data_IF_444844436709
#
_entry.id   IF_444844436709
#
_cell.length_a   1.000
_cell.length_b   1.000
_cell.length_c   1.000
_cell.angle_alpha   90.00
_cell.angle_beta   90.00
_cell.angle_gamma   90.00
#
_symmetry.space_group_name_H-M   'P 1'
#
loop_
_entity.id
_entity.type
_entity.pdbx_description
1 polymer ?
#
# COMPACT_ATOMS: atom_id res chain seq x y z
N UNK A 1 0.59 -22.64 15.26
CA UNK A 1 0.44 -21.12 14.91
C UNK A 1 -0.84 -21.36 15.18
N UNK A 2 -1.23 -20.57 16.34
CA UNK A 2 -2.87 -20.17 16.03
C UNK A 2 -3.32 -19.82 15.31
N UNK A 3 -4.32 -20.26 14.52
CA UNK A 3 -4.52 -19.64 12.88
C UNK A 3 -5.33 -18.59 13.24
N UNK A 4 -5.86 -17.67 14.46
CA UNK A 4 -6.37 -16.36 14.61
C UNK A 4 -5.07 -15.51 14.89
N UNK A 5 -3.89 -16.08 15.28
CA UNK A 5 -2.36 -14.99 15.48
C UNK A 5 -2.33 -14.37 14.23
N UNK A 6 -2.08 -14.80 13.24
CA UNK A 6 -1.92 -15.21 11.65
C UNK A 6 -2.90 -14.25 10.61
N UNK A 7 -4.41 -14.57 10.99
CA UNK A 7 -5.37 -13.93 10.50
C UNK A 7 -5.00 -12.18 10.92
N UNK A 8 -4.67 -12.31 12.08
CA UNK A 8 -4.67 -11.38 13.00
C UNK A 8 -3.39 -10.00 12.49
N UNK A 9 -2.30 -10.68 12.26
CA UNK A 9 -1.09 -9.98 11.09
C UNK A 9 -1.46 -9.93 10.34
N UNK A 10 -2.44 -10.56 9.49
CA UNK A 10 -2.21 -10.42 8.11
C UNK A 10 -3.20 -9.18 7.54
N UNK A 11 -4.50 -8.99 8.97
CA UNK A 11 -5.90 -7.70 8.29
C UNK A 11 -4.96 -7.04 8.86
N UNK A 12 -4.01 -6.54 10.00
CA UNK A 12 -3.15 -5.39 10.46
C UNK A 12 -2.44 -4.99 9.18
N UNK A 13 -1.83 -6.10 8.72
CA UNK A 13 -0.72 -6.06 7.47
C UNK A 13 -1.51 -4.90 6.08
N UNK A 14 -2.93 -6.00 5.73
CA UNK A 14 -3.61 -5.56 4.81
C UNK A 14 -4.39 -4.32 5.10
N UNK A 15 -4.48 -3.59 6.23
CA UNK A 15 -5.23 -2.38 6.86
C UNK A 15 -3.81 -1.23 6.47
N UNK A 16 -2.98 -1.25 6.56
CA UNK A 16 -1.60 -0.37 7.03
C UNK A 16 -0.90 -0.42 5.31
N UNK A 17 -1.25 -1.51 4.41
CA UNK A 17 -1.04 -1.24 2.88
C UNK A 17 -1.76 -0.74 2.09
N UNK A 18 -3.22 -0.81 2.55
CA UNK A 18 -4.10 -0.61 1.61
C UNK A 18 -4.38 1.22 1.76
N UNK A 19 -3.49 1.80 3.40
CA UNK A 19 -3.63 3.08 3.65
C UNK A 19 -2.64 3.53 3.12
N UNK A 20 -1.48 2.91 3.03
CA UNK A 20 -0.56 3.86 2.25
C UNK A 20 -0.68 3.38 0.77
N UNK A 21 -1.35 2.38 0.18
CA UNK A 21 -1.04 2.56 -1.39
C UNK A 21 -2.36 3.88 -1.35
N UNK A 22 -3.48 4.13 -0.64
CA UNK A 22 -4.53 5.31 -0.57
C UNK A 22 -3.65 6.77 -0.19
N UNK A 23 -2.59 6.48 0.02
CA UNK A 23 -1.39 7.44 0.09
C UNK A 23 -1.01 8.13 -1.08
N UNK A 24 -0.29 7.08 -1.46
CA UNK A 24 0.49 7.45 -2.46
C UNK A 24 -0.53 7.44 -3.81
N UNK A 25 -1.29 6.93 -3.66
CA UNK A 25 -2.10 7.37 -5.10
C UNK A 25 -3.04 8.36 -5.45
N UNK A 26 -3.41 9.22 -4.06
CA UNK A 26 -3.92 10.45 -3.97
C UNK A 26 -3.31 11.54 -4.01
N UNK A 27 -1.47 11.30 -3.35
CA UNK A 27 -0.38 12.18 -4.07
C UNK A 27 -0.09 12.20 -5.61
N UNK A 28 0.07 10.99 -6.29
CA UNK A 28 0.36 10.59 -7.69
C UNK A 28 -0.81 11.24 -8.50
N UNK A 29 -2.15 11.08 -8.27
CA UNK A 29 -3.30 11.78 -8.61
C UNK A 29 -2.81 13.42 -8.51
N UNK A 30 -2.71 13.64 -7.51
CA UNK A 30 -2.48 15.43 -7.24
C UNK A 30 -1.59 15.86 -8.00
N UNK A 31 -0.52 15.00 -8.13
CA UNK A 31 0.44 15.85 -9.07
C UNK A 31 0.45 15.66 -10.98
N UNK A 32 -0.53 14.41 -10.87
CA UNK A 32 -1.03 14.07 -11.93
C UNK A 32 -1.14 15.59 -13.00
N UNK A 33 -2.62 15.76 -12.02
CA UNK A 33 -3.62 16.68 -12.15
C UNK A 33 -2.95 17.99 -12.49
N UNK A 34 -2.07 18.42 -11.46
CA UNK A 34 -1.36 19.78 -11.44
C UNK A 34 0.11 19.45 -13.18
N UNK A 35 0.24 18.49 -13.22
CA UNK A 35 1.22 18.74 -14.28
C UNK A 35 0.41 18.40 -15.94
N UNK A 36 -0.78 17.90 -15.67
CA UNK A 36 -1.78 18.11 -16.53
C UNK A 36 -2.52 19.91 -17.12
N UNK A 37 -2.50 20.42 -16.16
CA UNK A 37 -2.77 21.18 -15.55
C UNK A 37 -1.97 22.57 -16.26
N UNK A 38 -0.71 22.34 -16.01
CA UNK A 38 0.48 23.09 -16.47
C UNK A 38 0.45 22.88 -17.90
N UNK A 39 -0.02 21.61 -18.39
CA UNK A 39 0.20 21.41 -19.91
C UNK A 39 -0.91 21.65 -20.94
N UNK A 40 -1.88 22.40 -20.16
CA UNK A 40 -3.07 22.67 -20.54
C UNK A 40 -3.11 23.89 -20.99
N UNK A 41 -2.76 24.41 -19.58
CA UNK A 41 -2.41 26.12 -19.87
C UNK A 41 -1.53 26.69 -20.91
N UNK A 42 -0.88 25.80 -21.47
CA UNK A 42 -0.08 26.07 -22.89
C UNK A 42 -0.68 25.83 -23.80
N UNK A 43 -1.81 24.84 -24.20
CA UNK A 43 -2.74 24.95 -25.73
C UNK A 43 -4.42 24.97 -24.97
N UNK A 44 -4.66 25.58 -25.19
CA UNK A 44 -6.10 26.34 -25.06
C UNK A 44 -7.41 25.35 -25.13
N UNK A 45 -6.92 24.19 -25.39
CA UNK A 45 -8.14 23.36 -26.37
C UNK A 45 -8.82 22.03 -25.27
N UNK A 46 -7.94 21.92 -24.16
CA UNK A 46 -8.33 21.00 -22.88
C UNK A 46 -9.20 21.34 -21.96
N UNK A 47 -10.34 20.66 -22.02
CA UNK A 47 -11.44 20.77 -21.14
C UNK A 47 -11.07 20.25 -19.62
N UNK A 48 -11.48 20.77 -18.48
CA UNK A 48 -11.17 20.14 -17.19
C UNK A 48 -11.13 18.81 -16.59
N UNK A 49 -12.78 18.52 -17.06
CA UNK A 49 -12.77 16.92 -17.70
C UNK A 49 -12.10 15.96 -18.59
N UNK A 50 -11.66 16.74 -19.55
CA UNK A 50 -10.89 15.36 -20.02
C UNK A 50 -9.24 15.49 -19.49
N UNK A 51 -9.32 16.21 -18.82
CA UNK A 51 -8.00 16.08 -17.57
C UNK A 51 -8.12 14.91 -16.63
N UNK A 52 -9.00 15.22 -15.84
CA UNK A 52 -10.03 14.19 -14.99
C UNK A 52 -9.47 13.00 -15.70
N UNK A 53 -10.52 12.85 -16.78
CA UNK A 53 -10.41 11.51 -17.39
C UNK A 53 -9.41 10.77 -17.79
N UNK A 54 -7.91 11.57 -18.43
CA UNK A 54 -6.92 11.04 -18.28
C UNK A 54 -5.83 11.19 -17.16
N UNK A 55 -6.14 11.42 -15.91
CA UNK A 55 -5.44 11.68 -15.11
C UNK A 55 -5.51 10.18 -14.46
N UNK A 56 -7.19 9.96 -14.24
CA UNK A 56 -8.10 8.70 -13.91
C UNK A 56 -7.29 7.02 -14.66
N UNK A 57 -7.18 7.77 -15.72
CA UNK A 57 -6.53 6.29 -16.79
C UNK A 57 -5.55 6.02 -16.43
N UNK A 58 -4.59 6.96 -16.21
CA UNK A 58 -3.72 6.83 -15.52
C UNK A 58 -3.04 6.49 -14.80
N UNK A 59 -3.56 6.39 -13.48
CA UNK A 59 -3.78 6.10 -12.10
C UNK A 59 -3.32 4.32 -11.86
N UNK A 60 -4.09 3.29 -12.63
CA UNK A 60 -3.71 2.12 -12.45
C UNK A 60 -2.10 1.91 -12.72
N UNK A 61 -1.60 2.45 -14.14
CA UNK A 61 -0.54 2.43 -14.50
C UNK A 61 0.88 3.11 -13.16
N UNK A 62 0.99 3.86 -12.74
CA UNK A 62 1.19 4.94 -11.65
C UNK A 62 0.87 4.16 -10.51
N UNK A 63 -0.25 3.49 -10.01
CA UNK A 63 0.14 2.58 -9.01
C UNK A 63 0.86 1.50 -8.95
N UNK A 64 0.61 0.79 -10.33
CA UNK A 64 1.65 -0.26 -10.21
C UNK A 64 3.16 0.05 -9.94
N UNK A 65 3.68 1.28 -10.23
CA UNK A 65 5.13 1.71 -10.12
C UNK A 65 5.34 2.24 -8.37
N UNK A 66 4.52 2.14 -8.03
CA UNK A 66 3.89 3.05 -6.27
C UNK A 66 3.87 1.19 -5.56
N UNK A 67 3.29 0.68 -6.16
CA UNK A 67 3.11 -0.71 -5.36
C UNK A 67 4.38 -1.21 -4.39
N UNK A 68 5.10 -1.54 -5.14
CA UNK A 68 6.65 -2.11 -4.12
C UNK A 68 6.52 -1.43 -2.82
N UNK A 69 6.83 -0.16 -2.99
CA UNK A 69 6.87 1.22 -2.48
C UNK A 69 5.38 0.86 -1.15
N UNK A 70 4.16 0.66 -1.28
CA UNK A 70 3.42 0.42 -0.81
C UNK A 70 3.33 -0.79 0.26
N UNK A 71 3.78 -2.11 -0.48
CA UNK A 71 4.16 -3.27 0.70
C UNK A 71 5.56 -2.74 1.38
N UNK A 72 6.44 -2.40 1.03
CA UNK A 72 6.99 -1.87 2.01
C UNK A 72 7.17 -1.27 3.27
N UNK A 73 6.16 0.30 2.82
CA UNK A 73 6.03 1.01 4.08
C UNK A 73 4.88 0.28 5.18
N UNK A 74 4.13 -0.45 3.86
CA UNK A 74 2.83 -1.03 4.92
C UNK A 74 3.50 -1.65 5.36
N UNK A 75 3.88 -3.17 5.32
CA UNK A 75 4.92 -3.94 6.23
C UNK A 75 5.25 -3.30 7.32
N UNK A 76 6.35 -2.51 6.80
CA UNK A 76 6.98 -1.68 7.93
C UNK A 76 6.23 -1.21 9.01
N UNK A 77 5.08 -0.03 8.47
CA UNK A 77 4.36 0.10 9.38
C UNK A 77 3.54 -0.26 10.54
N UNK A 78 2.64 -1.58 10.16
CA UNK A 78 2.05 -2.65 10.38
C UNK A 78 3.27 -3.55 11.84
N UNK A 79 4.56 -4.07 11.51
CA UNK A 79 5.26 -3.91 12.26
C UNK A 79 5.53 -3.34 13.15
N UNK A 80 5.76 -2.26 12.89
CA UNK A 80 5.98 -0.75 13.77
C UNK A 80 4.77 -0.50 14.69
N UNK A 81 3.77 -0.90 14.80
CA UNK A 81 2.34 -0.19 15.51
C UNK A 81 2.26 -2.12 16.47
N UNK A 82 2.67 -3.01 15.72
CA UNK A 82 2.58 -4.15 16.80
C UNK A 82 3.66 -4.45 17.87
N UNK A 83 4.99 -3.41 17.36
CA UNK A 83 5.88 -3.44 18.05
C UNK A 83 5.88 -2.51 19.09
N UNK A 84 5.09 -1.47 18.81
CA UNK A 84 4.84 -0.31 20.10
C UNK A 84 3.44 -0.84 20.96
N UNK A 85 2.87 -1.78 20.88
CA UNK A 85 1.80 -2.49 21.26
C UNK A 85 2.29 -3.45 22.05
N UNK A 86 3.44 -3.93 22.35
CA UNK A 86 4.11 -4.94 22.79
C UNK A 86 3.24 -6.14 22.57
N UNK A 87 3.07 -6.52 21.07
CA UNK A 87 2.08 -7.67 20.89
C UNK A 87 3.24 -8.97 20.15
N UNK A 88 4.32 -8.02 19.48
CA UNK A 88 5.42 -9.09 19.08
C UNK A 88 6.31 -9.52 20.41
N UNK A 89 6.69 -8.25 21.30
CA UNK A 89 7.18 -9.16 22.23
C UNK A 89 7.04 -10.25 23.01
N UNK A 90 5.71 -9.81 23.39
CA UNK A 90 5.00 -11.15 23.91
C UNK A 90 4.71 -11.97 23.06
N UNK A 91 4.31 -12.18 21.79
CA UNK A 91 4.19 -13.18 21.08
C UNK A 91 5.73 -14.03 20.83
N UNK A 92 7.29 -13.23 21.03
CA UNK A 92 8.39 -13.67 21.43
C UNK A 92 8.66 -14.37 22.71
N UNK A 93 8.28 -13.97 23.45
CA UNK A 93 8.19 -14.15 25.00
C UNK A 93 7.24 -15.88 25.37
N UNK A 94 6.09 -16.12 24.36
CA UNK A 94 5.54 -17.37 24.33
C UNK A 94 6.50 -18.03 23.70
N UNK A 95 7.05 -18.26 22.94
CA UNK A 95 7.74 -19.17 22.33
C UNK A 95 7.89 -19.45 20.90
N UNK A 96 6.58 -18.16 20.12
CA UNK A 96 6.87 -18.03 19.12
C UNK A 96 7.93 -17.23 18.22
N UNK A 97 8.32 -18.39 16.66
CA UNK A 97 10.14 -17.91 16.21
C UNK A 97 9.51 -16.83 15.26
N UNK A 98 10.48 -16.14 15.12
CA UNK A 98 10.18 -15.20 14.48
C UNK A 98 9.52 -15.05 12.74
N UNK A 99 9.99 -16.46 12.49
CA UNK A 99 9.76 -16.85 10.70
C UNK A 99 7.80 -16.98 10.88
N UNK A 100 7.35 -17.45 12.16
CA UNK A 100 5.88 -17.60 12.27
C UNK A 100 4.74 -16.30 11.74
N UNK A 101 5.70 -15.50 12.21
CA UNK A 101 4.68 -14.15 12.70
C UNK A 101 5.15 -13.78 10.69
N UNK A 102 6.27 -13.66 10.44
CA UNK A 102 6.70 -12.88 9.50
C UNK A 102 5.75 -14.08 7.78
N UNK A 103 5.63 -15.14 8.25
CA UNK A 103 4.47 -16.18 7.03
C UNK A 103 3.35 -15.59 6.58
N UNK A 104 2.71 -14.87 7.41
CA UNK A 104 1.58 -14.35 7.17
C UNK A 104 1.53 -13.09 6.23
N UNK A 105 2.56 -12.22 6.43
CA UNK A 105 2.46 -10.99 5.70
C UNK A 105 3.46 -11.77 4.40
N UNK A 106 4.59 -12.36 4.54
CA UNK A 106 5.28 -12.77 3.23
C UNK A 106 3.88 -13.62 2.14
N UNK A 107 2.83 -14.26 2.89
CA UNK A 107 1.91 -14.83 1.72
C UNK A 107 0.93 -13.53 1.32
N UNK A 108 1.13 -12.83 2.73
CA UNK A 108 -0.10 -12.01 1.69
C UNK A 108 0.24 -11.01 0.41
N UNK A 109 2.23 -10.16 0.90
CA UNK A 109 2.75 -9.91 -0.28
C UNK A 109 2.63 -10.84 -1.82
N UNK A 110 3.37 -12.17 -1.57
CA UNK A 110 3.02 -12.79 -2.70
C UNK A 110 2.14 -12.89 -3.48
N UNK A 111 0.55 -12.84 -2.64
CA UNK A 111 -0.66 -13.08 -3.22
C UNK A 111 -0.96 -11.28 -4.00
N UNK A 112 -0.46 -10.52 -2.97
CA UNK A 112 -0.86 -9.06 -3.77
C UNK A 112 0.19 -8.86 -4.86
N UNK A 113 1.60 -9.38 -5.12
CA UNK A 113 2.38 -9.21 -6.48
C UNK A 113 2.04 -10.14 -7.34
N UNK A 114 1.24 -10.96 -6.96
CA UNK A 114 0.43 -12.47 -8.19
C UNK A 114 -0.91 -11.43 -8.53
N UNK A 115 -1.54 -10.25 -7.72
CA UNK A 115 -2.27 -9.70 -8.32
C UNK A 115 -2.67 -8.35 -9.20
N UNK A 116 -0.93 -8.16 -8.93
CA UNK A 116 -0.48 -6.70 -9.60
C UNK A 116 -0.12 -6.70 -11.22
N UNK A 117 0.36 -7.84 -11.39
CA UNK A 117 0.44 -8.46 -12.75
C UNK A 117 -1.13 -8.61 -13.87
#
# INVERSE_FOLDING_TARGET
MSTVLSFYIGRNFLTCFISVLAVFLSLIFLFDIIELLRLASSRDELGIGLILKMSLLKLPFLGQQAFPFAVLFGSMIAFLRMTRNHELVVARASGISAWQFLLPVLGLALILGTLQI
#
